data_IF_299199704791
#
_entry.id   IF_299199704791
#
_cell.length_a   1.000
_cell.length_b   1.000
_cell.length_c   1.000
_cell.angle_alpha   90.00
_cell.angle_beta   90.00
_cell.angle_gamma   90.00
#
_symmetry.space_group_name_H-M   'P 1'
#
loop_
_entity.id
_entity.type
_entity.pdbx_description
1 polymer ?
#
# COMPACT_ATOMS: atom_id res chain seq x y z
N UNK A 1 -17.62 -77.97 17.99
CA UNK A 1 -18.48 -77.14 18.59
C UNK A 1 -18.17 -76.16 19.55
N UNK A 2 -17.51 -75.60 19.55
CA UNK A 2 -16.87 -74.20 18.73
C UNK A 2 -18.50 -73.24 19.23
N UNK A 3 -18.32 -72.33 19.93
CA UNK A 3 -17.13 -71.25 20.81
C UNK A 3 -17.98 -70.09 21.63
N UNK A 4 -17.11 -69.66 22.85
CA UNK A 4 -16.98 -68.49 23.08
C UNK A 4 -16.78 -68.39 24.99
N UNK A 5 -15.29 -67.69 24.39
CA UNK A 5 -15.61 -66.78 26.09
C UNK A 5 -14.38 -65.42 25.20
N UNK A 6 -15.25 -64.35 26.14
CA UNK A 6 -14.01 -63.12 26.49
C UNK A 6 -13.82 -61.91 25.36
N UNK A 7 -14.61 -61.01 26.12
CA UNK A 7 -13.09 -59.59 26.12
C UNK A 7 -14.03 -58.21 25.27
N UNK A 8 -14.55 -57.82 26.17
CA UNK A 8 -14.29 -55.84 26.07
C UNK A 8 -15.48 -55.38 25.22
N UNK A 9 -16.14 -54.39 25.75
CA UNK A 9 -16.66 -53.04 25.41
C UNK A 9 -16.66 -52.18 26.46
N UNK A 10 -16.23 -51.35 27.09
CA UNK A 10 -15.74 -50.07 26.74
C UNK A 10 -17.38 -48.83 27.41
N UNK A 11 -16.98 -47.98 27.81
CA UNK A 11 -17.45 -47.14 28.59
C UNK A 11 -18.39 -46.10 27.15
N UNK A 12 -19.52 -45.83 27.47
CA UNK A 12 -20.10 -44.69 26.93
C UNK A 12 -21.34 -44.51 27.84
N UNK A 13 -21.96 -43.53 28.43
CA UNK A 13 -23.36 -42.82 28.46
C UNK A 13 -23.50 -42.04 29.95
N UNK A 14 -23.26 -40.59 29.58
CA UNK A 14 -23.40 -39.93 30.20
C UNK A 14 -23.55 -38.82 29.43
N UNK A 15 -24.29 -38.46 28.63
CA UNK A 15 -24.75 -37.09 27.92
C UNK A 15 -26.26 -37.36 28.30
N UNK A 16 -26.73 -35.78 28.01
CA UNK A 16 -28.56 -35.65 28.18
C UNK A 16 -29.05 -35.55 29.52
N UNK A 17 -28.52 -34.78 30.61
CA UNK A 17 -29.25 -33.85 31.49
C UNK A 17 -28.13 -32.47 31.75
N UNK A 18 -28.66 -31.38 31.94
CA UNK A 18 -28.42 -30.35 31.65
C UNK A 18 -28.13 -29.28 30.40
N UNK A 19 -29.21 -29.34 29.78
CA UNK A 19 -29.47 -27.99 28.40
C UNK A 19 -29.75 -26.72 29.38
N UNK A 20 -29.15 -25.68 29.17
CA UNK A 20 -29.75 -24.07 29.20
C UNK A 20 -29.30 -23.58 30.68
N UNK A 21 -28.33 -23.03 30.95
CA UNK A 21 -28.29 -21.74 31.44
C UNK A 21 -26.74 -21.28 31.60
N UNK A 22 -25.56 -21.44 30.33
CA UNK A 22 -24.52 -20.70 30.51
C UNK A 22 -23.92 -19.68 29.41
N UNK A 23 -25.53 -19.88 28.41
CA UNK A 23 -24.87 -19.01 27.19
C UNK A 23 -25.14 -17.07 27.27
N UNK A 24 -25.80 -16.87 28.05
CA UNK A 24 -26.45 -15.60 27.95
C UNK A 24 -25.45 -14.39 28.64
N UNK A 25 -24.53 -14.97 29.14
CA UNK A 25 -23.61 -13.62 30.65
C UNK A 25 -22.27 -13.53 30.23
N UNK A 26 -21.49 -13.74 28.63
CA UNK A 26 -20.48 -13.40 28.46
C UNK A 26 -20.36 -12.55 27.47
N UNK A 27 -21.50 -11.34 26.72
CA UNK A 27 -21.55 -10.11 25.97
C UNK A 27 -21.79 -9.25 26.84
N UNK A 28 -21.27 -9.04 28.34
CA UNK A 28 -21.08 -7.63 28.99
C UNK A 28 -19.42 -7.26 29.70
N UNK A 29 -18.60 -8.06 29.07
CA UNK A 29 -17.22 -7.33 29.44
C UNK A 29 -16.74 -7.58 28.43
N UNK A 30 -16.26 -6.63 26.74
CA UNK A 30 -15.42 -5.66 25.97
C UNK A 30 -16.56 -5.02 25.75
N UNK A 31 -16.39 -3.28 25.95
CA UNK A 31 -17.06 -2.23 25.60
C UNK A 31 -15.32 -1.99 24.86
N UNK A 32 -14.80 -2.00 23.71
CA UNK A 32 -13.91 -1.42 23.13
C UNK A 32 -13.26 -0.31 23.81
N UNK A 33 -12.37 0.24 24.48
CA UNK A 33 -12.05 1.10 24.66
C UNK A 33 -12.34 2.05 23.68
N UNK A 34 -12.70 3.39 24.01
CA UNK A 34 -12.82 4.33 22.54
C UNK A 34 -11.17 4.58 21.92
N UNK A 35 -11.29 3.87 20.71
CA UNK A 35 -10.05 4.46 20.06
C UNK A 35 -10.30 5.76 20.15
N UNK A 36 -8.90 6.58 21.05
CA UNK A 36 -8.97 8.11 21.07
C UNK A 36 -8.16 8.34 19.60
N UNK A 37 -9.43 8.68 18.67
CA UNK A 37 -9.53 9.73 17.66
C UNK A 37 -8.47 10.70 17.82
N UNK A 38 -7.73 11.15 17.15
CA UNK A 38 -6.81 12.45 17.61
C UNK A 38 -7.49 13.28 17.85
N UNK A 39 -7.38 14.39 18.66
CA UNK A 39 -8.19 14.91 19.16
C UNK A 39 -7.61 16.59 18.52
N UNK A 40 -7.94 16.77 17.64
CA UNK A 40 -8.00 18.37 17.39
C UNK A 40 -8.42 19.31 18.03
N UNK A 41 -7.41 19.93 18.89
CA UNK A 41 -8.62 21.17 19.56
C UNK A 41 -8.84 22.31 19.14
N UNK A 42 -9.86 22.69 19.58
CA UNK A 42 -11.05 23.63 18.50
C UNK A 42 -10.56 24.54 19.09
N UNK A 43 -9.42 25.97 17.99
CA UNK A 43 -9.46 27.08 18.40
C UNK A 43 -10.25 28.22 17.23
N UNK A 44 -11.52 29.08 18.04
CA UNK A 44 -11.91 29.79 17.42
C UNK A 44 -11.33 30.99 16.93
N UNK A 45 -11.53 31.82 15.55
CA UNK A 45 -11.10 32.79 15.48
C UNK A 45 -11.06 33.09 13.46
N UNK A 46 -11.84 33.71 12.89
CA UNK A 46 -12.25 34.02 11.66
C UNK A 46 -10.80 33.74 10.41
N UNK A 47 -10.90 33.03 9.52
CA UNK A 47 -10.09 32.98 8.39
C UNK A 47 -10.26 32.01 7.59
N UNK A 48 -10.08 32.42 6.48
CA UNK A 48 -10.79 31.90 4.71
C UNK A 48 -11.04 30.53 4.93
N UNK A 49 -12.23 29.98 4.83
CA UNK A 49 -12.10 28.51 4.16
C UNK A 49 -11.33 27.75 3.41
N UNK A 50 -10.37 27.34 3.04
CA UNK A 50 -9.85 26.42 2.00
C UNK A 50 -10.17 25.19 3.27
N UNK A 51 -10.72 24.55 2.22
CA UNK A 51 -11.74 23.01 2.72
C UNK A 51 -11.03 22.47 3.81
N UNK A 52 -12.04 22.24 5.30
CA UNK A 52 -11.26 21.32 6.56
C UNK A 52 -12.34 19.69 6.19
N UNK A 53 -12.04 19.37 5.80
CA UNK A 53 -12.42 17.79 6.18
C UNK A 53 -12.03 16.80 5.47
N UNK A 54 -10.14 17.36 5.54
CA UNK A 54 -9.24 16.29 4.76
C UNK A 54 -8.56 15.54 5.26
N UNK A 55 -8.78 14.81 6.20
CA UNK A 55 -7.89 13.96 7.16
C UNK A 55 -7.62 12.98 6.86
N UNK A 56 -8.04 12.16 5.59
CA UNK A 56 -8.01 10.98 5.24
C UNK A 56 -7.85 10.66 3.65
N UNK A 57 -8.01 11.80 3.13
CA UNK A 57 -8.11 12.05 1.48
C UNK A 57 -7.10 11.37 0.73
N UNK A 58 -5.82 11.18 0.94
CA UNK A 58 -5.09 10.74 0.89
C UNK A 58 -4.65 9.13 0.86
N UNK A 59 -5.29 8.73 2.24
CA UNK A 59 -5.43 7.40 2.91
C UNK A 59 -6.12 7.16 2.33
N UNK A 60 -7.43 6.77 1.94
CA UNK A 60 -8.29 5.95 1.24
C UNK A 60 -7.71 5.13 0.09
N UNK A 61 -7.41 6.32 -0.92
CA UNK A 61 -6.74 6.02 -2.17
C UNK A 61 -5.77 4.57 -2.12
N UNK A 62 -4.74 5.04 -0.91
CA UNK A 62 -3.57 4.08 -0.56
C UNK A 62 -4.05 2.83 -0.37
N UNK A 63 -4.70 3.02 0.86
CA UNK A 63 -5.88 1.45 0.99
C UNK A 63 -5.93 1.46 -0.05
N UNK A 64 -6.76 1.23 -1.11
CA UNK A 64 -7.56 0.43 -2.05
C UNK A 64 -6.62 0.60 -2.77
N UNK A 65 -5.18 1.20 -2.90
CA UNK A 65 -4.90 0.79 -4.13
C UNK A 65 -3.63 -0.81 -3.35
N UNK A 66 -3.26 -0.71 -2.06
CA UNK A 66 -2.81 -1.67 -1.05
C UNK A 66 -3.76 -2.72 -1.25
N UNK A 67 -4.76 -2.87 -1.12
CA UNK A 67 -5.97 -3.55 -1.07
C UNK A 67 -5.97 -4.66 -2.66
N UNK A 68 -5.62 -4.18 -3.24
CA UNK A 68 -5.50 -4.05 -4.92
C UNK A 68 -4.12 -5.04 -5.33
N UNK A 69 -3.40 -4.62 -4.78
CA UNK A 69 -2.04 -4.74 -5.05
C UNK A 69 -1.58 -5.86 -4.40
N UNK A 70 -1.70 -6.14 -2.82
CA UNK A 70 -1.69 -7.52 -2.27
C UNK A 70 -2.82 -8.53 -1.88
N UNK A 71 -3.80 -8.24 -2.85
CA UNK A 71 -5.00 -9.34 -2.39
C UNK A 71 -5.55 -9.50 -1.09
N UNK A 72 -5.65 -8.79 -0.45
CA UNK A 72 -5.96 -8.34 0.80
C UNK A 72 -7.17 -9.02 1.64
N UNK A 73 -7.34 -9.77 0.99
CA UNK A 73 -9.24 -11.07 1.29
C UNK A 73 -9.18 -11.33 3.02
N UNK A 74 -9.80 -10.25 3.42
CA UNK A 74 -10.26 -10.67 5.04
C UNK A 74 -8.90 -9.77 6.15
N UNK A 75 -8.07 -9.58 5.59
CA UNK A 75 -6.79 -9.44 6.50
C UNK A 75 -6.63 -7.69 6.51
N UNK A 76 -7.25 -6.73 5.69
CA UNK A 76 -7.54 -5.73 5.38
C UNK A 76 -7.49 -4.27 6.97
N UNK A 77 -8.19 -5.46 8.00
CA UNK A 77 -8.03 -4.19 9.16
C UNK A 77 -6.71 -4.75 9.71
N UNK A 78 -6.20 -5.78 9.62
CA UNK A 78 -4.69 -6.36 10.68
C UNK A 78 -3.84 -5.44 9.80
N UNK A 79 -4.01 -4.90 8.56
CA UNK A 79 -2.65 -4.64 7.71
C UNK A 79 -2.60 -3.05 7.90
N UNK A 80 -4.42 -2.37 7.93
CA UNK A 80 -4.45 -1.62 8.01
C UNK A 80 -3.68 -0.68 9.40
N UNK A 81 -4.13 -1.91 10.50
CA UNK A 81 -3.53 -1.15 12.23
C UNK A 81 -1.90 -1.24 11.99
N UNK A 82 -1.74 -2.36 11.51
CA UNK A 82 -0.18 -2.63 11.36
C UNK A 82 0.60 -1.19 11.19
N UNK A 83 0.02 -1.04 9.56
CA UNK A 83 0.44 0.32 8.99
C UNK A 83 0.22 1.57 9.45
N UNK A 84 -0.86 1.68 10.29
CA UNK A 84 -0.65 2.53 10.72
C UNK A 84 0.38 2.87 12.23
N UNK A 85 0.33 1.93 12.90
CA UNK A 85 1.19 1.85 13.94
C UNK A 85 2.60 2.03 13.31
N UNK A 86 3.25 1.01 12.45
CA UNK A 86 4.42 1.49 11.46
C UNK A 86 4.90 3.04 11.55
N UNK A 87 3.91 3.60 10.33
CA UNK A 87 4.06 4.62 10.70
C UNK A 87 4.19 5.78 11.72
N UNK A 88 3.37 5.61 13.01
CA UNK A 88 3.68 6.16 14.32
C UNK A 88 5.38 6.00 14.74
N UNK A 89 5.51 4.84 14.72
CA UNK A 89 6.65 4.08 15.44
C UNK A 89 8.00 4.88 14.13
N UNK A 90 8.27 4.97 13.19
CA UNK A 90 8.89 5.57 12.13
C UNK A 90 9.02 7.19 12.10
N UNK A 91 7.94 7.72 12.07
CA UNK A 91 7.65 8.90 11.63
C UNK A 91 6.92 9.95 12.84
N UNK A 92 6.70 9.14 13.80
CA UNK A 92 5.79 9.25 15.09
C UNK A 92 4.56 10.46 14.60
N UNK A 93 4.06 11.53 15.33
CA UNK A 93 3.03 12.25 15.33
C UNK A 93 2.71 13.29 14.10
N UNK A 94 4.34 13.54 13.05
CA UNK A 94 4.41 14.49 12.41
C UNK A 94 4.64 13.87 11.30
N UNK A 95 4.34 12.69 10.81
CA UNK A 95 4.21 12.60 9.27
C UNK A 95 3.42 13.36 8.68
N UNK A 96 2.49 14.25 8.70
CA UNK A 96 2.53 15.38 7.81
C UNK A 96 3.46 15.68 7.64
N UNK A 97 3.77 16.55 8.26
CA UNK A 97 4.80 17.89 8.05
C UNK A 97 5.91 16.67 7.56
N UNK A 98 6.24 15.88 7.83
CA UNK A 98 7.62 14.77 7.26
C UNK A 98 7.31 14.67 5.24
N UNK A 99 5.73 14.51 5.11
CA UNK A 99 5.73 14.55 4.12
C UNK A 99 5.90 16.13 3.17
N UNK A 100 4.97 16.88 3.94
CA UNK A 100 5.52 18.37 3.46
C UNK A 100 6.93 18.68 3.27
N UNK A 101 7.59 18.49 4.45
CA UNK A 101 9.28 18.66 4.10
C UNK A 101 10.05 18.16 2.80
N UNK A 102 9.36 16.92 2.77
CA UNK A 102 9.96 16.19 1.60
C UNK A 102 9.38 16.35 0.43
N UNK A 103 8.51 16.55 -0.07
CA UNK A 103 7.88 17.50 -0.96
C UNK A 103 8.33 18.50 -1.56
N UNK A 104 8.71 19.76 -0.27
CA UNK A 104 8.94 21.12 -0.39
C UNK A 104 10.87 20.93 -0.88
N UNK A 105 10.89 19.68 -0.56
CA UNK A 105 12.67 19.55 -0.66
C UNK A 105 12.56 18.75 -2.30
N UNK A 106 11.76 18.11 -2.87
CA UNK A 106 11.66 17.50 -4.19
C UNK A 106 11.47 18.66 -4.56
N UNK A 107 10.85 19.49 -4.43
CA UNK A 107 10.26 20.78 -5.46
C UNK A 107 11.52 22.11 -5.35
N UNK A 108 12.68 21.85 -4.34
CA UNK A 108 13.81 22.65 -4.01
C UNK A 108 14.05 23.00 -5.09
N UNK A 109 14.80 24.91 -5.34
CA UNK A 109 15.43 25.10 -6.75
C UNK A 109 16.32 24.21 -7.15
N UNK A 110 17.36 23.62 -5.91
CA UNK A 110 18.07 22.74 -6.47
C UNK A 110 17.76 21.27 -7.34
N UNK A 111 17.15 21.04 -6.56
CA UNK A 111 15.91 19.47 -6.88
C UNK A 111 15.68 20.04 -8.48
N UNK A 112 15.09 20.89 -8.79
CA UNK A 112 14.27 21.27 -10.22
C UNK A 112 15.73 21.60 -10.91
N UNK A 113 16.65 22.23 -10.56
CA UNK A 113 17.76 22.40 -11.48
C UNK A 113 18.40 20.92 -11.46
N UNK A 114 18.81 20.40 -11.39
CA UNK A 114 19.32 18.66 -11.34
C UNK A 114 18.10 17.94 -12.36
N UNK A 115 16.82 18.19 -11.74
CA UNK A 115 16.20 17.11 -12.49
C UNK A 115 16.20 17.96 -14.35
N UNK A 116 15.80 19.05 -14.30
CA UNK A 116 16.17 19.73 -15.59
C UNK A 116 17.54 19.24 -16.54
N UNK A 117 18.42 19.48 -15.43
CA UNK A 117 20.24 18.72 -16.14
C UNK A 117 19.87 18.00 -16.32
N UNK A 118 19.25 16.96 -15.87
CA UNK A 118 19.73 15.25 -15.94
C UNK A 118 18.39 15.21 -17.16
N UNK A 119 17.99 15.96 -17.47
CA UNK A 119 16.48 15.66 -18.66
C UNK A 119 17.42 16.52 -20.46
N UNK A 120 17.79 17.53 -19.82
CA UNK A 120 18.55 18.40 -20.78
C UNK A 120 20.04 17.36 -21.50
N UNK A 121 20.72 16.59 -20.53
CA UNK A 121 21.81 15.86 -20.70
C UNK A 121 21.49 14.47 -20.91
N UNK A 122 20.50 13.77 -20.87
CA UNK A 122 19.87 12.83 -21.45
C UNK A 122 18.83 12.92 -23.21
N UNK A 123 18.29 13.94 -23.08
CA UNK A 123 17.27 13.79 -24.18
C UNK A 123 18.02 15.12 -25.27
N UNK A 124 18.92 15.94 -24.60
CA UNK A 124 19.73 16.95 -25.98
C UNK A 124 21.20 16.99 -25.20
N UNK A 125 21.70 15.63 -25.33
CA UNK A 125 23.38 15.99 -24.91
C UNK A 125 23.82 16.88 -25.84
N UNK A 126 24.76 17.98 -25.38
CA UNK A 126 25.54 19.25 -26.25
C UNK A 126 24.38 19.84 -27.23
N UNK A 127 23.32 20.09 -26.76
CA UNK A 127 22.19 21.07 -27.62
C UNK A 127 21.61 20.08 -28.86
N UNK A 128 21.91 18.90 -29.08
CA UNK A 128 21.44 18.05 -29.95
C UNK A 128 20.49 16.64 -29.63
N UNK A 129 19.33 16.68 -30.09
CA UNK A 129 18.36 15.41 -29.81
C UNK A 129 19.37 14.39 -29.37
N UNK A 130 19.45 13.38 -28.49
CA UNK A 130 19.69 11.91 -28.45
C UNK A 130 19.81 11.19 -29.41
N UNK A 131 20.57 10.80 -29.54
CA UNK A 131 21.02 9.32 -30.68
C UNK A 131 20.05 8.43 -30.45
N UNK A 132 19.26 7.64 -31.62
CA UNK A 132 18.10 6.70 -30.72
C UNK A 132 19.22 5.35 -30.45
N UNK A 133 19.21 5.11 -29.18
CA UNK A 133 19.23 3.63 -28.46
C UNK A 133 19.64 2.43 -29.63
N UNK A 134 20.49 1.65 -29.34
CA UNK A 134 20.37 0.12 -30.14
C UNK A 134 19.19 -0.56 -30.08
N UNK A 135 18.66 -0.94 -31.16
CA UNK A 135 17.35 -1.15 -31.12
C UNK A 135 17.07 -2.94 -30.66
N UNK A 136 16.68 -3.11 -29.38
CA UNK A 136 16.82 -4.33 -29.02
C UNK A 136 15.85 -5.40 -29.24
N UNK A 137 15.75 -6.35 -29.52
CA UNK A 137 14.78 -7.40 -30.20
C UNK A 137 13.87 -7.32 -29.29
N UNK A 138 12.66 -8.58 -29.51
CA UNK A 138 11.90 -8.80 -28.84
C UNK A 138 12.67 -10.16 -27.61
N UNK A 139 13.38 -10.77 -27.76
CA UNK A 139 13.84 -11.61 -27.47
C UNK A 139 14.42 -10.82 -26.14
N UNK A 140 15.78 -10.26 -26.00
CA UNK A 140 16.20 -9.38 -25.58
C UNK A 140 15.65 -8.72 -24.43
N UNK A 141 14.34 -7.91 -24.90
CA UNK A 141 13.60 -7.50 -24.13
C UNK A 141 12.91 -8.27 -22.92
N UNK A 142 12.85 -9.55 -23.86
CA UNK A 142 11.76 -10.45 -22.80
C UNK A 142 12.41 -10.81 -21.40
N UNK A 143 14.15 -11.42 -22.03
CA UNK A 143 15.08 -11.85 -21.14
C UNK A 143 15.97 -11.39 -20.16
N UNK A 144 15.69 -9.56 -20.23
CA UNK A 144 15.48 -8.45 -19.70
C UNK A 144 14.39 -8.21 -18.63
N UNK A 145 13.52 -8.39 -18.76
CA UNK A 145 11.96 -8.24 -18.10
C UNK A 145 11.55 -9.13 -16.89
N UNK A 146 12.23 -10.71 -17.68
CA UNK A 146 11.79 -12.18 -16.40
C UNK A 146 13.41 -11.18 -15.65
N UNK A 147 14.58 -11.19 -16.15
CA UNK A 147 15.23 -10.99 -14.78
C UNK A 147 14.97 -9.90 -13.96
N UNK A 148 14.45 -8.74 -14.57
CA UNK A 148 14.46 -7.67 -13.68
C UNK A 148 13.11 -7.95 -12.55
N UNK A 149 12.31 -8.42 -13.29
CA UNK A 149 10.89 -9.40 -12.34
C UNK A 149 11.54 -10.28 -11.56
N UNK A 150 12.51 -11.05 -11.46
CA UNK A 150 13.04 -11.83 -10.21
C UNK A 150 13.61 -10.91 -9.46
N UNK A 151 14.52 -10.20 -9.96
CA UNK A 151 15.00 -9.36 -8.84
C UNK A 151 14.14 -8.34 -8.17
N UNK A 152 12.88 -7.76 -8.74
CA UNK A 152 11.94 -6.93 -8.44
C UNK A 152 11.26 -7.67 -7.04
N UNK A 153 11.00 -9.07 -7.14
CA UNK A 153 10.32 -9.95 -6.24
C UNK A 153 11.40 -10.59 -5.17
N UNK A 154 12.50 -11.05 -5.37
CA UNK A 154 13.52 -11.14 -4.30
C UNK A 154 13.62 -9.71 -3.29
N UNK A 155 13.71 -8.69 -4.17
CA UNK A 155 14.15 -7.35 -2.99
C UNK A 155 13.22 -6.82 -2.88
N UNK A 156 11.75 -7.61 -2.07
CA UNK A 156 10.70 -7.13 -1.55
C UNK A 156 11.22 -6.88 0.10
N UNK A 157 10.76 -5.40 0.66
CA UNK A 157 11.42 -5.40 1.60
C UNK A 157 10.48 -6.19 2.82
N UNK A 158 11.24 -6.58 4.00
CA UNK A 158 10.92 -7.09 5.54
C UNK A 158 10.12 -6.61 6.08
N UNK A 159 9.41 -5.50 5.90
CA UNK A 159 8.30 -4.96 6.24
C UNK A 159 7.45 -5.11 5.67
N UNK A 160 7.03 -5.55 3.91
CA UNK A 160 6.03 -5.50 3.73
C UNK A 160 5.84 -7.49 3.61
N UNK A 161 6.59 -8.11 4.21
CA UNK A 161 6.55 -9.66 4.06
C UNK A 161 5.78 -9.64 5.51
N UNK A 162 6.36 -8.95 6.65
CA UNK A 162 6.01 -8.54 8.04
C UNK A 162 4.33 -8.64 7.83
N UNK A 163 3.82 -7.35 7.07
CA UNK A 163 2.78 -6.71 6.87
C UNK A 163 1.56 -7.71 6.14
N UNK A 164 1.79 -8.05 5.10
CA UNK A 164 1.50 -8.83 4.14
C UNK A 164 1.42 -10.46 4.70
N UNK A 165 2.18 -11.15 4.54
CA UNK A 165 3.02 -11.98 3.98
C UNK A 165 4.27 -12.60 3.29
N UNK A 166 4.73 -13.07 3.22
CA UNK A 166 5.79 -13.48 2.25
C UNK A 166 5.01 -13.85 1.07
N UNK A 167 3.99 -14.29 1.11
CA UNK A 167 3.55 -14.79 -0.49
C UNK A 167 2.63 -13.78 -0.88
N UNK A 168 1.91 -13.05 -0.16
CA UNK A 168 1.42 -12.14 -0.64
C UNK A 168 2.05 -10.60 -1.19
N UNK A 169 3.59 -10.55 -0.15
CA UNK A 169 4.31 -9.46 -0.83
C UNK A 169 4.98 -9.71 -2.08
N UNK A 170 5.09 -10.74 -2.49
CA UNK A 170 6.09 -11.85 -3.62
C UNK A 170 5.11 -11.71 -4.76
N UNK A 171 3.73 -11.93 -4.83
CA UNK A 171 2.19 -11.82 -5.44
C UNK A 171 2.20 -10.18 -6.01
N UNK A 172 2.21 -9.07 -4.75
CA UNK A 172 1.51 -8.10 -4.84
C UNK A 172 3.27 -7.39 -5.58
N UNK A 173 4.39 -7.80 -5.31
CA UNK A 173 5.34 -7.16 -6.00
C UNK A 173 5.65 -7.67 -7.66
N UNK A 174 5.29 -8.82 -7.95
CA UNK A 174 4.63 -9.19 -8.91
C UNK A 174 3.94 -8.52 -9.95
N UNK A 175 2.80 -8.07 -9.42
CA UNK A 175 1.66 -7.01 -9.70
C UNK A 175 2.00 -6.02 -9.98
N UNK A 176 2.89 -5.23 -9.29
CA UNK A 176 3.22 -4.05 -9.81
C UNK A 176 4.01 -3.91 -10.48
N UNK A 177 4.90 -4.73 -11.11
CA UNK A 177 6.13 -4.99 -11.60
C UNK A 177 5.33 -5.34 -13.38
N UNK A 178 4.43 -6.34 -12.84
CA UNK A 178 3.35 -6.09 -14.43
C UNK A 178 2.47 -5.23 -14.87
N UNK A 179 2.13 -4.51 -14.04
CA UNK A 179 1.63 -3.25 -14.12
C UNK A 179 2.66 -2.09 -14.74
N UNK A 180 3.33 -2.02 -14.25
CA UNK A 180 4.85 -1.40 -14.80
C UNK A 180 5.45 -1.60 -16.28
N UNK A 181 4.96 -3.28 -16.32
CA UNK A 181 5.04 -3.21 -18.23
C UNK A 181 4.37 -2.65 -18.83
N UNK A 182 2.70 -2.53 -18.22
CA UNK A 182 1.99 -2.03 -19.48
C UNK A 182 1.67 -0.78 -20.02
N UNK A 183 2.61 -0.73 -21.51
CA UNK A 183 3.11 0.39 -21.89
C UNK A 183 1.97 1.47 -22.11
N UNK A 184 0.73 1.00 -22.70
CA UNK A 184 -0.08 1.65 -22.94
C UNK A 184 -1.05 2.17 -21.79
N UNK A 185 -1.41 1.65 -20.70
CA UNK A 185 -1.97 2.17 -19.50
C UNK A 185 -1.06 3.53 -18.75
N UNK A 186 0.35 3.10 -18.77
CA UNK A 186 1.60 3.62 -18.02
C UNK A 186 1.74 5.14 -18.85
N UNK A 187 1.49 5.02 -20.37
CA UNK A 187 1.29 6.05 -21.13
C UNK A 187 0.30 7.06 -21.14
N UNK A 188 -1.00 6.76 -20.66
CA UNK A 188 -1.98 7.53 -20.44
C UNK A 188 -2.00 7.71 -19.57
N UNK A 189 -1.44 7.10 -18.22
CA UNK A 189 -1.65 7.69 -16.72
C UNK A 189 -0.55 8.65 -17.08
N UNK A 190 0.97 8.75 -17.40
CA UNK A 190 1.56 9.94 -17.76
C UNK A 190 1.01 11.20 -18.18
N UNK A 191 0.42 11.10 -19.27
CA UNK A 191 -0.61 12.40 -19.81
C UNK A 191 -1.63 12.80 -18.63
N UNK A 192 -2.28 12.33 -17.67
CA UNK A 192 -3.13 12.60 -17.04
C UNK A 192 -2.37 13.49 -16.03
N UNK A 193 -1.03 13.06 -15.75
CA UNK A 193 -0.19 13.39 -14.28
C UNK A 193 0.39 14.87 -14.95
N UNK A 194 0.78 14.57 -16.52
CA UNK A 194 1.22 15.99 -16.93
C UNK A 194 0.16 17.08 -17.32
N UNK A 195 -0.79 16.49 -18.13
CA UNK A 195 -2.14 17.67 -17.33
C UNK A 195 -2.27 18.17 -16.55
N UNK A 196 -2.73 17.35 -15.18
CA UNK A 196 -2.80 17.95 -14.32
C UNK A 196 -1.77 18.77 -13.46
N UNK A 197 -0.89 18.61 -13.39
CA UNK A 197 0.78 19.23 -13.31
C UNK A 197 0.33 20.70 -13.98
N UNK A 198 0.40 20.33 -15.27
CA UNK A 198 0.22 21.53 -16.60
C UNK A 198 -0.73 22.51 -15.58
N UNK A 199 -2.26 22.17 -15.82
CA UNK A 199 -3.48 23.14 -14.72
C UNK A 199 -2.93 23.59 -13.43
N UNK A 200 -2.55 22.58 -12.82
CA UNK A 200 -1.64 23.37 -11.39
C UNK A 200 -0.44 24.44 -11.82
N UNK A 201 0.49 24.31 -12.90
CA UNK A 201 1.17 25.41 -12.74
C UNK A 201 1.29 26.80 -13.01
N UNK A 202 -0.06 26.69 -14.85
CA UNK A 202 0.10 27.39 -15.64
C UNK A 202 -1.98 27.36 -15.46
N UNK A 203 -2.55 27.86 -14.50
CA UNK A 203 -4.10 27.70 -14.69
C UNK A 203 -5.00 28.74 -15.61
N UNK A 204 -3.88 29.81 -16.39
CA UNK A 204 -4.19 30.66 -17.13
C UNK A 204 -4.01 29.98 -18.60
N UNK A 205 -3.38 28.61 -18.48
CA UNK A 205 -3.66 27.84 -20.05
C UNK A 205 -4.69 27.24 -20.07
N UNK A 206 -5.53 27.14 -19.02
CA UNK A 206 -6.90 25.61 -19.21
C UNK A 206 -7.87 26.90 -19.89
#
# INVERSE_FOLDING_TARGET
KHFDFSGSEQSKDSYSVLKESEEEDISQCLEPPLTDTVDFIKSNGNTVKICDDNKDTIAEPLYALLSEIFDMRGVFKYVRKTLIGFVQVTYGRNINKQIHETISWWFSEEMLHYYITLVLKNFWPGGSIADPGPQRTKEERLQTAIKAQEMFINNVPEVLTTLVGNNAGKNGAKKVFDALQEKNMNKHLLYELVEVTLDAIFPELS
#
